data_IF_212576823328
#
_entry.id   IF_212576823328
#
_cell.length_a   1.000
_cell.length_b   1.000
_cell.length_c   1.000
_cell.angle_alpha   90.00
_cell.angle_beta   90.00
_cell.angle_gamma   90.00
#
_symmetry.space_group_name_H-M   'P 1'
#
loop_
_entity.id
_entity.type
_entity.pdbx_description
1 polymer ?
#
# COMPACT_ATOMS: atom_id res chain seq x y z
N UNK A 1 14.52 1.57 30.43
CA UNK A 1 15.12 -0.22 30.54
C UNK A 1 15.44 -0.58 29.69
N UNK A 2 14.98 -0.65 28.25
CA UNK A 2 15.35 -1.14 27.30
C UNK A 2 16.76 -0.05 26.38
N UNK A 3 16.63 1.04 26.55
CA UNK A 3 17.38 1.94 25.93
C UNK A 3 18.24 2.63 26.83
N UNK A 4 18.17 2.30 28.38
CA UNK A 4 19.12 2.63 29.39
C UNK A 4 19.98 1.80 29.24
N UNK A 5 21.53 1.46 29.86
CA UNK A 5 22.07 0.93 30.25
C UNK A 5 22.02 0.46 31.47
N UNK A 6 21.66 -0.62 32.16
CA UNK A 6 21.55 -1.17 33.23
C UNK A 6 22.83 -1.25 34.33
N UNK A 7 22.85 -1.46 35.45
CA UNK A 7 23.82 -1.46 36.19
C UNK A 7 24.53 -3.02 36.18
N UNK A 8 25.63 -2.59 35.69
CA UNK A 8 26.46 -4.18 35.39
C UNK A 8 26.40 -3.97 33.78
N UNK A 9 25.97 -3.60 33.03
CA UNK A 9 26.09 -3.68 31.46
C UNK A 9 27.00 -2.62 31.15
N UNK A 10 27.45 -3.15 29.46
CA UNK A 10 28.37 -1.89 28.86
C UNK A 10 27.22 -1.24 27.76
N UNK A 11 26.60 -1.58 27.10
CA UNK A 11 25.60 -1.59 26.70
C UNK A 11 23.98 -1.41 26.47
N UNK A 12 23.05 -0.71 25.93
CA UNK A 12 21.87 -1.37 26.20
C UNK A 12 21.52 -2.67 25.57
N UNK A 13 20.37 -3.36 26.03
CA UNK A 13 20.33 -4.74 25.82
C UNK A 13 19.61 -4.69 23.93
N UNK A 14 18.82 -3.45 23.51
CA UNK A 14 18.72 -3.72 21.80
C UNK A 14 20.27 -3.55 21.15
N UNK A 15 21.69 -3.28 22.15
CA UNK A 15 22.34 -3.65 20.64
C UNK A 15 23.28 -4.92 20.64
N UNK A 16 22.81 -5.79 22.07
CA UNK A 16 23.21 -7.30 21.76
C UNK A 16 22.36 -7.83 21.49
N UNK A 17 21.08 -7.36 21.23
CA UNK A 17 19.90 -8.47 20.05
C UNK A 17 20.32 -8.27 19.14
N UNK A 18 20.79 -7.18 18.56
CA UNK A 18 21.05 -6.48 17.16
C UNK A 18 22.75 -7.17 17.00
N UNK A 19 23.48 -7.23 17.90
CA UNK A 19 24.95 -8.11 17.78
C UNK A 19 24.58 -9.58 17.59
N UNK A 20 23.97 -9.95 18.53
CA UNK A 20 23.38 -11.29 17.86
C UNK A 20 22.42 -11.79 17.21
N UNK A 21 21.52 -11.04 16.12
CA UNK A 21 20.72 -11.04 15.30
C UNK A 21 20.74 -12.39 14.62
N UNK A 22 21.89 -13.01 13.94
CA UNK A 22 22.58 -14.26 13.40
C UNK A 22 21.88 -15.34 13.58
N UNK A 23 22.46 -15.35 14.99
CA UNK A 23 22.81 -16.75 16.06
C UNK A 23 21.44 -16.85 16.51
N UNK A 24 20.36 -16.32 16.60
CA UNK A 24 19.34 -16.14 17.80
C UNK A 24 18.20 -16.64 16.38
N UNK A 25 18.22 -15.67 14.86
CA UNK A 25 17.29 -16.35 14.49
C UNK A 25 17.67 -17.58 13.55
N UNK A 26 18.70 -18.21 13.64
CA UNK A 26 19.47 -19.11 12.84
C UNK A 26 18.24 -20.35 12.76
N UNK A 27 17.71 -20.74 13.50
CA UNK A 27 16.39 -22.17 13.95
C UNK A 27 15.62 -21.65 14.17
N UNK A 28 15.03 -20.49 13.67
CA UNK A 28 13.84 -19.89 13.35
C UNK A 28 13.48 -20.38 11.76
N UNK A 29 11.91 -20.89 12.01
CA UNK A 29 11.35 -20.84 10.98
C UNK A 29 10.58 -19.16 10.70
N UNK A 30 10.56 -19.41 9.10
CA UNK A 30 10.36 -17.87 8.44
C UNK A 30 9.20 -17.06 8.84
N UNK A 31 7.66 -18.00 9.55
CA UNK A 31 7.44 -17.10 9.76
C UNK A 31 7.99 -16.67 11.58
N UNK A 32 8.75 -17.30 11.86
CA UNK A 32 9.13 -17.52 13.52
C UNK A 32 10.15 -16.26 13.53
N UNK A 33 10.57 -15.84 12.51
CA UNK A 33 11.86 -14.73 12.32
C UNK A 33 10.91 -13.79 11.91
N UNK A 34 9.48 -13.21 11.33
CA UNK A 34 8.54 -12.14 11.08
C UNK A 34 8.31 -11.40 12.09
N UNK A 35 7.50 -12.46 13.14
CA UNK A 35 7.39 -12.32 14.37
C UNK A 35 8.64 -12.13 14.95
N UNK A 36 9.97 -12.26 14.95
CA UNK A 36 10.65 -11.99 15.71
C UNK A 36 10.98 -10.54 15.50
N UNK A 37 11.50 -9.98 14.03
CA UNK A 37 11.39 -8.27 13.51
C UNK A 37 10.13 -7.50 13.86
N UNK A 38 9.13 -8.13 13.85
CA UNK A 38 7.86 -7.45 14.76
C UNK A 38 8.17 -6.79 16.03
N UNK A 39 8.76 -7.70 16.75
CA UNK A 39 8.86 -7.50 18.52
C UNK A 39 10.17 -6.86 18.59
N UNK A 40 11.25 -6.58 17.83
CA UNK A 40 12.29 -5.87 17.86
C UNK A 40 11.69 -4.30 17.28
N UNK A 41 11.10 -4.82 16.10
CA UNK A 41 10.46 -2.98 15.70
C UNK A 41 9.61 -2.57 16.78
N UNK A 42 8.80 -3.10 17.49
CA UNK A 42 8.15 -2.52 18.88
C UNK A 42 9.22 -2.27 19.80
N UNK A 43 9.95 -2.72 19.68
CA UNK A 43 11.58 -2.20 21.09
C UNK A 43 11.80 -0.78 19.88
N UNK A 44 12.26 -0.76 18.62
CA UNK A 44 12.77 0.48 18.21
C UNK A 44 11.84 1.48 18.26
N UNK A 45 10.24 1.19 18.06
CA UNK A 45 9.19 1.79 18.11
C UNK A 45 9.44 2.90 18.90
N UNK A 46 9.61 2.80 20.53
CA UNK A 46 9.86 3.41 21.74
C UNK A 46 11.17 4.26 21.98
N UNK A 47 11.65 4.07 21.08
CA UNK A 47 13.70 5.17 20.82
C UNK A 47 12.70 6.36 19.98
N UNK A 48 12.98 7.50 20.98
CA UNK A 48 12.62 8.72 21.05
C UNK A 48 13.15 10.00 20.11
N UNK A 49 14.76 9.52 20.37
CA UNK A 49 15.59 10.09 19.28
C UNK A 49 15.74 9.34 18.08
N UNK A 50 15.75 10.64 16.92
CA UNK A 50 15.19 10.00 15.48
C UNK A 50 16.62 9.56 14.76
N UNK A 51 17.77 10.27 14.86
CA UNK A 51 18.91 9.61 14.81
C UNK A 51 19.69 8.58 15.29
N UNK A 52 19.25 7.35 16.54
CA UNK A 52 19.52 6.46 17.27
C UNK A 52 18.62 5.66 16.56
N UNK A 53 17.16 5.61 16.95
CA UNK A 53 16.19 5.16 16.59
C UNK A 53 16.79 4.63 14.73
N UNK A 54 16.80 5.97 13.62
CA UNK A 54 17.33 5.15 12.42
C UNK A 54 18.68 4.40 12.22
N UNK A 55 19.68 4.58 12.91
CA UNK A 55 20.72 4.03 13.25
C UNK A 55 20.48 2.32 13.76
N UNK A 56 19.21 1.80 14.73
CA UNK A 56 18.64 0.69 15.10
C UNK A 56 17.92 0.09 13.97
N UNK A 57 17.24 1.20 13.17
CA UNK A 57 16.52 0.61 12.01
C UNK A 57 17.44 -0.24 11.08
N UNK A 58 18.63 0.49 10.85
CA UNK A 58 19.26 -0.06 9.64
C UNK A 58 19.95 -1.07 10.46
N UNK A 59 20.27 -1.27 11.63
CA UNK A 59 21.22 -2.45 11.85
C UNK A 59 20.09 -4.12 12.39
N UNK A 60 18.70 -3.62 12.64
CA UNK A 60 17.98 -4.52 12.27
C UNK A 60 17.62 -5.27 10.69
N UNK A 61 17.44 -4.16 9.54
CA UNK A 61 17.71 -4.63 8.52
C UNK A 61 18.66 -4.59 7.29
N UNK A 62 19.81 -5.13 8.14
CA UNK A 62 21.18 -5.32 7.68
C UNK A 62 20.78 -6.81 7.05
N UNK A 63 20.67 -7.86 7.47
CA UNK A 63 21.07 -8.98 6.37
C UNK A 63 19.49 -9.06 5.83
N UNK A 64 18.42 -9.49 5.60
CA UNK A 64 17.55 -8.36 4.56
C UNK A 64 17.58 -8.23 3.45
N UNK A 65 18.73 -6.70 4.22
CA UNK A 65 18.94 -5.42 2.69
C UNK A 65 20.59 -6.33 2.58
N UNK A 66 21.54 -7.00 2.92
CA UNK A 66 22.07 -7.47 1.95
C UNK A 66 21.60 -9.05 1.28
N UNK A 67 21.11 -9.73 1.54
CA UNK A 67 20.71 -10.94 1.12
C UNK A 67 19.25 -10.00 -0.31
N UNK A 68 18.95 -9.42 -0.86
CA UNK A 68 17.95 -8.58 -0.91
C UNK A 68 19.27 -7.50 -2.14
N UNK A 69 20.24 -7.10 -2.15
CA UNK A 69 20.90 -6.91 -2.61
C UNK A 69 21.90 -7.68 -3.80
N UNK A 70 21.91 -8.87 -3.14
CA UNK A 70 22.85 -10.02 -3.37
C UNK A 70 21.88 -10.42 -4.78
N UNK A 71 20.28 -10.68 -4.48
CA UNK A 71 19.44 -10.75 -5.84
C UNK A 71 19.07 -10.13 -6.77
N UNK A 72 19.11 -8.78 -6.50
CA UNK A 72 19.41 -7.65 -7.18
C UNK A 72 19.90 -7.45 -8.39
N UNK A 73 21.47 -7.79 -7.72
CA UNK A 73 22.40 -7.70 -7.93
C UNK A 73 22.61 -9.09 -9.52
N UNK A 74 22.52 -10.18 -9.11
CA UNK A 74 22.15 -11.20 -9.62
C UNK A 74 21.25 -10.85 -10.81
N UNK A 75 19.91 -10.19 -10.96
CA UNK A 75 19.28 -10.55 -11.86
C UNK A 75 19.08 -8.85 -12.50
N UNK A 76 20.01 -7.85 -12.26
CA UNK A 76 20.52 -7.34 -12.66
C UNK A 76 21.45 -7.91 -14.32
N UNK A 77 21.97 -9.15 -13.94
CA UNK A 77 23.33 -9.49 -14.85
C UNK A 77 22.01 -10.53 -15.54
N UNK A 78 20.97 -11.31 -14.99
CA UNK A 78 20.13 -12.12 -15.85
C UNK A 78 18.59 -12.33 -15.18
N UNK A 79 17.79 -11.69 -16.06
CA UNK A 79 16.73 -11.27 -15.30
C UNK A 79 15.73 -13.23 -15.25
N UNK A 80 15.98 -13.88 -16.06
CA UNK A 80 16.14 -15.37 -15.89
C UNK A 80 15.63 -15.93 -14.51
N UNK A 81 16.36 -15.14 -13.88
CA UNK A 81 16.48 -15.73 -11.91
C UNK A 81 15.24 -15.35 -11.52
N UNK A 82 14.54 -13.72 -11.70
CA UNK A 82 12.99 -14.02 -11.50
C UNK A 82 12.24 -15.10 -11.68
N UNK A 83 12.76 -16.15 -12.33
CA UNK A 83 11.76 -17.32 -12.83
C UNK A 83 12.07 -18.57 -11.91
N UNK A 84 13.18 -18.33 -11.16
CA UNK A 84 13.33 -19.34 -10.17
C UNK A 84 12.39 -19.23 -9.27
N UNK A 85 11.68 -20.27 -8.68
CA UNK A 85 10.91 -20.80 -7.42
C UNK A 85 11.53 -20.22 -6.28
N UNK A 86 12.66 -20.73 -5.78
CA UNK A 86 13.14 -20.71 -4.41
C UNK A 86 13.90 -19.07 -4.46
N UNK A 87 14.44 -18.47 -5.60
CA UNK A 87 14.64 -17.01 -5.39
C UNK A 87 13.34 -16.23 -5.01
N UNK A 88 12.35 -16.07 -5.95
CA UNK A 88 10.86 -15.71 -6.13
C UNK A 88 10.35 -15.96 -4.69
N UNK A 89 10.42 -16.93 -3.82
CA UNK A 89 9.76 -17.03 -2.44
C UNK A 89 11.14 -16.34 -1.56
N UNK A 90 12.29 -16.43 -1.74
CA UNK A 90 12.71 -15.48 -0.81
C UNK A 90 12.88 -14.19 -1.11
N UNK A 91 12.41 -13.64 -2.25
CA UNK A 91 12.32 -11.99 -2.13
C UNK A 91 10.87 -11.71 -1.12
N UNK A 92 10.15 -12.68 -1.57
CA UNK A 92 8.69 -12.87 -0.92
C UNK A 92 8.59 -12.80 1.06
N UNK A 93 10.07 -13.52 1.16
CA UNK A 93 10.13 -13.76 2.58
C UNK A 93 10.96 -12.56 2.95
N UNK A 94 11.76 -11.79 2.25
CA UNK A 94 12.27 -10.56 2.48
C UNK A 94 11.59 -9.91 2.65
N UNK A 95 10.15 -9.13 1.91
CA UNK A 95 9.61 -8.85 1.66
C UNK A 95 8.47 -8.41 3.49
N UNK A 96 8.26 -9.49 3.25
CA UNK A 96 7.31 -9.83 4.84
C UNK A 96 7.86 -9.54 5.90
N UNK A 97 9.50 -9.56 6.00
CA UNK A 97 10.27 -9.67 7.31
C UNK A 97 10.38 -7.81 7.61
N UNK A 98 10.24 -7.41 5.70
CA UNK A 98 10.06 -5.80 6.08
C UNK A 98 8.72 -5.49 6.70
N UNK A 99 7.45 -6.34 5.80
CA UNK A 99 6.11 -5.64 5.94
C UNK A 99 6.02 -5.49 8.18
N UNK A 100 6.26 -7.23 8.36
CA UNK A 100 6.64 -7.04 9.94
C UNK A 100 7.31 -6.21 10.76
N UNK A 101 8.75 -5.42 10.72
CA UNK A 101 9.31 -4.49 11.20
C UNK A 101 8.57 -3.81 10.47
N UNK A 102 8.35 -3.06 9.61
CA UNK A 102 7.31 -1.45 9.37
C UNK A 102 6.08 -1.39 9.96
N UNK A 103 5.32 -2.60 10.32
CA UNK A 103 4.01 -2.64 10.98
C UNK A 103 4.16 -2.16 12.63
N UNK A 104 5.27 -2.60 13.25
CA UNK A 104 5.52 -2.19 14.97
C UNK A 104 6.30 -0.74 14.58
N UNK A 105 7.09 -0.38 13.99
CA UNK A 105 8.00 0.78 13.66
C UNK A 105 7.06 1.69 12.98
N UNK A 106 6.44 2.04 12.18
CA UNK A 106 5.34 3.15 11.79
C UNK A 106 6.28 4.06 10.76
N UNK A 107 5.75 4.96 10.73
CA UNK A 107 6.78 6.53 10.28
C UNK A 107 8.07 6.14 9.50
N UNK A 108 8.79 6.25 10.74
CA UNK A 108 9.78 5.92 11.09
C UNK A 108 11.09 5.05 9.90
N UNK A 109 10.06 3.66 9.58
CA UNK A 109 10.88 2.77 8.41
C UNK A 109 10.39 3.50 7.54
N UNK A 110 10.55 4.90 6.49
CA UNK A 110 10.83 5.22 5.25
C UNK A 110 12.32 5.30 5.28
N UNK A 111 13.24 5.67 6.45
CA UNK A 111 14.44 5.29 5.95
C UNK A 111 14.83 3.97 5.53
N UNK A 112 14.51 2.90 5.71
CA UNK A 112 14.52 1.71 5.19
C UNK A 112 13.61 1.16 3.49
N UNK A 113 12.60 2.02 3.83
CA UNK A 113 11.50 1.67 2.52
C UNK A 113 12.34 2.74 1.23
N UNK A 114 12.74 3.51 1.86
CA UNK A 114 13.71 4.22 0.28
C UNK A 114 14.73 3.62 -0.12
N UNK A 115 15.60 3.04 0.45
CA UNK A 115 16.80 2.45 0.07
C UNK A 115 16.28 0.87 -0.84
N UNK A 116 15.20 0.31 -0.60
CA UNK A 116 14.55 -0.02 -1.47
C UNK A 116 13.54 -0.18 -2.32
N UNK A 117 12.64 1.19 -2.20
CA UNK A 117 11.63 1.24 -2.81
C UNK A 117 11.58 1.29 -4.75
N UNK A 118 13.04 1.57 -5.10
CA UNK A 118 12.92 1.73 -6.70
C UNK A 118 13.03 0.14 -7.53
N UNK A 119 14.19 -0.62 -6.58
CA UNK A 119 13.86 -2.31 -6.93
C UNK A 119 12.77 -3.14 -6.37
N UNK A 120 11.96 -2.61 -5.95
CA UNK A 120 11.12 -3.42 -5.64
C UNK A 120 9.58 -3.08 -6.36
N UNK A 121 9.70 -1.79 -7.26
CA UNK A 121 9.20 -1.60 -8.42
C UNK A 121 9.44 -1.91 -9.53
N UNK A 122 10.62 -2.42 -9.82
CA UNK A 122 11.08 -3.04 -10.83
C UNK A 122 10.98 -4.76 -10.42
N UNK A 123 10.97 -5.41 -9.48
CA UNK A 123 10.30 -6.27 -9.38
C UNK A 123 8.76 -6.45 -9.55
N UNK A 124 8.31 -5.62 -9.19
CA UNK A 124 6.80 -5.28 -9.35
C UNK A 124 6.52 -6.16 -10.74
N UNK A 125 7.37 -5.03 -11.33
CA UNK A 125 6.89 -4.72 -13.22
C UNK A 125 7.87 -6.53 -13.73
N UNK A 126 9.06 -6.81 -13.04
CA UNK A 126 9.48 -7.88 -13.51
C UNK A 126 8.33 -9.45 -13.49
N UNK A 127 7.99 -9.40 -12.53
CA UNK A 127 7.41 -10.32 -12.07
C UNK A 127 5.79 -10.37 -12.51
N UNK A 128 5.18 -9.05 -12.62
CA UNK A 128 3.94 -8.84 -13.33
C UNK A 128 3.82 -9.26 -14.71
N UNK A 129 5.01 -8.89 -15.21
CA UNK A 129 5.44 -9.33 -17.01
C UNK A 129 5.43 -10.44 -16.84
N UNK A 130 6.04 -11.10 -16.39
CA UNK A 130 6.17 -12.73 -16.05
C UNK A 130 4.34 -13.66 -16.05
N UNK A 131 4.19 -12.70 -14.69
CA UNK A 131 2.15 -13.53 -14.86
C UNK A 131 2.01 -13.30 -16.40
N UNK A 132 1.72 -11.70 -17.20
CA UNK A 132 0.95 -11.77 -17.72
C UNK A 132 1.51 -12.61 -19.53
N UNK A 133 2.51 -12.89 -19.35
CA UNK A 133 3.20 -13.65 -20.26
C UNK A 133 2.84 -14.99 -20.25
N UNK A 134 3.16 -15.76 -18.64
CA UNK A 134 2.80 -16.80 -18.83
C UNK A 134 0.94 -17.49 -18.95
N UNK A 135 0.25 -16.12 -18.77
CA UNK A 135 -1.66 -16.24 -19.33
C UNK A 135 -1.67 -16.10 -19.99
N UNK A 136 -1.29 -15.23 -21.04
CA UNK A 136 -1.23 -15.34 -22.99
C UNK A 136 -0.97 -16.82 -23.70
N UNK A 137 0.40 -17.23 -22.93
CA UNK A 137 0.76 -18.26 -23.77
C UNK A 137 0.03 -19.73 -23.19
N UNK A 138 -0.54 -19.66 -21.99
CA UNK A 138 -0.73 -20.88 -21.57
C UNK A 138 -2.40 -20.71 -20.16
N UNK A 139 -2.81 -19.77 -21.21
CA UNK A 139 -4.45 -19.51 -20.25
C UNK A 139 -4.73 -19.83 -18.81
N UNK A 140 -5.45 -19.06 -17.91
CA UNK A 140 -5.52 -18.59 -16.86
C UNK A 140 -5.01 -19.94 -16.02
N UNK A 141 -5.26 -21.03 -16.56
CA UNK A 141 -4.53 -22.30 -15.41
C UNK A 141 -3.79 -22.27 -15.18
N UNK A 142 -2.62 -21.71 -15.38
CA UNK A 142 -1.08 -21.28 -15.60
C UNK A 142 -1.11 -20.61 -13.93
N UNK A 143 -2.05 -19.53 -13.56
CA UNK A 143 -2.34 -18.78 -12.44
C UNK A 143 -2.28 -19.69 -10.83
N UNK A 144 -2.49 -21.26 -11.49
CA UNK A 144 -2.44 -22.19 -10.24
C UNK A 144 -1.04 -22.69 -10.25
N UNK A 145 -0.26 -22.59 -10.91
CA UNK A 145 1.11 -23.28 -10.82
C UNK A 145 2.19 -22.38 -9.65
N UNK A 146 2.67 -23.66 -8.77
CA UNK A 146 3.71 -23.01 -7.68
C UNK A 146 4.72 -21.73 -7.84
N UNK A 147 5.05 -21.18 -9.24
CA UNK A 147 5.72 -20.42 -9.20
C UNK A 147 5.02 -19.10 -9.95
N UNK A 148 3.96 -18.90 -9.78
CA UNK A 148 3.19 -17.84 -10.86
C UNK A 148 2.61 -17.42 -9.42
N UNK A 149 2.16 -18.83 -8.27
CA UNK A 149 1.56 -18.15 -7.10
C UNK A 149 2.26 -17.32 -6.51
N UNK A 150 4.05 -17.85 -6.11
CA UNK A 150 5.00 -17.08 -5.94
C UNK A 150 5.61 -15.95 -6.04
N UNK A 151 5.33 -15.36 -7.55
CA UNK A 151 5.54 -14.31 -8.12
C UNK A 151 4.40 -13.31 -7.90
N UNK A 152 2.74 -14.10 -7.64
CA UNK A 152 1.55 -13.39 -7.03
C UNK A 152 1.73 -12.74 -5.42
N UNK A 153 2.58 -13.82 -4.45
CA UNK A 153 2.91 -13.26 -3.25
C UNK A 153 3.73 -11.92 -3.32
N UNK A 154 5.19 -11.65 -3.68
CA UNK A 154 6.03 -11.28 -3.97
C UNK A 154 5.06 -9.98 -4.49
N UNK A 155 4.17 -9.43 -5.59
CA UNK A 155 3.18 -8.58 -5.74
C UNK A 155 2.48 -7.79 -4.61
N UNK A 156 1.95 -9.14 -3.82
CA UNK A 156 0.79 -8.78 -2.83
C UNK A 156 1.83 -8.22 -1.49
N UNK A 157 2.79 -9.08 -1.36
CA UNK A 157 3.49 -8.38 -0.36
C UNK A 157 4.33 -7.05 -0.40
N UNK A 158 4.79 -6.57 -1.64
CA UNK A 158 5.02 -5.32 -1.96
C UNK A 158 4.45 -4.06 -1.72
N UNK A 159 2.73 -4.16 -2.08
CA UNK A 159 1.58 -3.95 -2.48
C UNK A 159 1.16 -3.49 -0.84
N UNK A 160 1.39 -4.68 0.20
CA UNK A 160 1.54 -4.48 1.62
C UNK A 160 2.11 -3.37 2.32
N UNK A 161 3.24 -3.69 1.96
CA UNK A 161 4.53 -3.18 2.49
C UNK A 161 4.27 -1.33 2.38
N UNK A 162 4.14 -1.14 1.21
CA UNK A 162 3.91 0.69 0.87
C UNK A 162 2.54 0.83 1.56
N UNK A 163 1.06 0.19 1.32
CA UNK A 163 0.29 -0.17 2.47
C UNK A 163 0.12 0.41 3.51
N UNK A 164 1.21 -0.78 4.58
CA UNK A 164 1.49 -1.01 5.65
C UNK A 164 2.27 0.50 6.33
N UNK A 165 3.16 1.13 5.41
CA UNK A 165 3.84 2.33 6.04
C UNK A 165 2.51 3.62 5.61
N UNK A 166 2.04 3.80 4.46
CA UNK A 166 1.30 4.88 4.14
C UNK A 166 0.27 5.14 5.09
N UNK A 167 -0.59 3.78 5.59
CA UNK A 167 -1.28 3.43 6.35
C UNK A 167 -1.02 4.27 7.92
N UNK A 168 0.41 4.33 8.25
CA UNK A 168 0.93 5.18 8.99
C UNK A 168 2.08 6.19 9.31
N UNK A 169 1.91 6.45 8.00
CA UNK A 169 2.70 7.78 7.46
C UNK A 169 1.64 9.14 8.48
N UNK A 170 2.32 10.22 9.20
CA UNK A 170 1.71 11.09 9.70
C UNK A 170 2.53 12.13 9.10
N UNK A 171 1.59 13.47 8.52
CA UNK A 171 1.84 14.56 8.37
C UNK A 171 2.88 15.61 8.78
N UNK A 172 3.38 15.32 9.88
CA UNK A 172 4.28 15.85 10.58
C UNK A 172 5.85 14.59 10.99
N UNK A 173 5.59 13.55 10.48
CA UNK A 173 7.32 13.08 10.95
C UNK A 173 7.87 12.27 9.72
N UNK A 174 8.45 12.82 9.58
CA UNK A 174 10.15 12.57 9.18
C UNK A 174 10.10 13.36 7.96
N UNK A 175 11.21 14.77 8.24
CA UNK A 175 11.78 16.02 7.17
C UNK A 175 12.82 15.61 6.83
N UNK A 176 13.81 14.30 7.12
CA UNK A 176 15.01 13.89 7.40
C UNK A 176 15.49 13.42 6.05
N UNK A 177 15.03 12.72 5.18
CA UNK A 177 15.50 11.67 4.41
C UNK A 177 15.21 12.46 3.32
N UNK A 178 14.93 13.58 3.06
CA UNK A 178 14.96 14.69 1.87
C UNK A 178 15.56 15.78 1.63
N UNK A 179 15.65 16.46 3.43
CA UNK A 179 16.50 17.35 3.60
C UNK A 179 17.98 17.01 3.01
N UNK A 180 18.69 15.57 3.40
CA UNK A 180 19.54 15.03 2.75
C UNK A 180 19.62 15.43 1.45
N UNK A 181 18.86 14.21 0.31
CA UNK A 181 19.55 14.60 -1.04
C UNK A 181 18.97 15.64 -1.35
N UNK A 182 18.02 16.54 -1.08
CA UNK A 182 17.45 18.14 -1.70
C UNK A 182 18.88 19.06 -0.80
N UNK A 183 19.39 18.97 0.02
CA UNK A 183 20.02 19.85 0.42
C UNK A 183 22.00 19.40 -0.15
N UNK A 184 22.10 18.37 -0.33
CA UNK A 184 23.11 17.86 -1.81
C UNK A 184 23.24 18.65 -2.54
N UNK A 185 22.06 18.55 -3.44
CA UNK A 185 21.50 19.19 -4.73
C UNK A 185 21.56 21.08 -4.56
N UNK A 186 20.43 21.23 -3.30
CA UNK A 186 20.93 22.78 -3.27
C UNK A 186 22.20 23.10 -3.16
N UNK A 187 23.32 22.41 -1.76
CA UNK A 187 24.16 23.25 -1.23
C UNK A 187 25.30 22.69 -2.32
N UNK A 188 25.14 22.44 -3.56
CA UNK A 188 25.98 22.29 -4.50
C UNK A 188 25.34 23.31 -5.85
N UNK A 189 24.45 24.33 -5.73
CA UNK A 189 23.60 24.79 -6.93
C UNK A 189 23.31 26.57 -6.31
N UNK A 190 23.82 26.87 -4.71
CA UNK A 190 22.58 28.26 -4.50
C UNK A 190 23.15 28.44 -2.94
N UNK A 191 24.48 29.34 -3.28
CA UNK A 191 24.96 30.30 -1.65
C UNK A 191 23.54 31.02 -1.53
N UNK A 192 22.95 30.73 -0.73
CA UNK A 192 22.05 31.54 0.30
C UNK A 192 21.31 31.21 1.01
N UNK A 193 21.42 31.13 2.55
CA UNK A 193 21.31 30.73 3.69
C UNK A 193 19.67 32.00 4.29
N UNK A 194 19.08 31.65 3.75
CA UNK A 194 17.77 32.57 4.86
C UNK A 194 16.36 31.54 4.67
N UNK A 195 16.23 31.23 6.08
CA UNK A 195 14.75 31.17 6.98
C UNK A 195 13.71 30.56 5.80
N UNK A 196 12.92 29.34 5.86
CA UNK A 196 11.45 29.20 5.50
C UNK A 196 11.05 28.30 6.46
N UNK A 197 10.03 28.29 7.01
CA UNK A 197 9.05 27.54 8.14
C UNK A 197 8.84 26.03 7.91
N UNK A 198 9.15 25.00 8.45
CA UNK A 198 9.07 23.80 7.64
C UNK A 198 7.83 23.10 8.82
N UNK A 199 6.36 23.07 8.54
CA UNK A 199 5.39 21.55 8.75
C UNK A 199 5.06 21.78 7.67
N UNK A 200 5.29 20.83 6.33
CA UNK A 200 4.40 20.74 5.15
C UNK A 200 5.60 19.73 4.14
N UNK A 201 6.20 19.06 4.28
CA UNK A 201 7.66 18.47 4.02
C UNK A 201 7.06 16.88 3.64
N UNK A 202 6.54 16.08 4.11
CA UNK A 202 6.45 14.91 4.38
C UNK A 202 5.50 14.36 3.12
N UNK A 203 4.66 15.31 2.55
CA UNK A 203 3.40 14.65 1.66
C UNK A 203 3.77 15.26 0.34
N UNK A 204 4.91 16.14 0.42
CA UNK A 204 5.29 16.31 -1.17
C UNK A 204 6.09 15.29 -1.24
N UNK A 205 6.85 14.62 -0.59
CA UNK A 205 8.04 13.72 -0.71
C UNK A 205 6.98 12.27 -1.35
N UNK A 206 5.87 12.02 -0.69
CA UNK A 206 5.22 10.64 -0.82
C UNK A 206 4.19 11.38 -2.72
N UNK A 207 4.03 12.03 -2.18
CA UNK A 207 2.97 12.41 -3.93
C UNK A 207 4.40 12.97 -5.49
N UNK A 208 5.72 13.14 -4.70
CA UNK A 208 6.17 13.24 -6.01
C UNK A 208 6.87 12.54 -6.37
N UNK A 209 7.36 11.39 -5.19
CA UNK A 209 8.63 10.43 -4.99
C UNK A 209 8.16 9.41 -5.45
N UNK A 210 7.02 8.82 -4.65
CA UNK A 210 6.64 7.77 -4.99
C UNK A 210 5.20 7.05 -5.00
N UNK A 211 4.17 7.98 -5.44
CA UNK A 211 2.96 7.55 -6.24
C UNK A 211 3.40 8.08 -7.59
N UNK A 212 3.81 8.84 -7.96
CA UNK A 212 3.58 8.32 -9.42
C UNK A 212 4.23 7.01 -9.93
N UNK A 213 5.74 6.72 -9.39
CA UNK A 213 6.41 5.34 -9.58
C UNK A 213 5.49 4.31 -9.61
N UNK A 214 4.65 4.20 -8.43
CA UNK A 214 3.71 3.49 -8.35
C UNK A 214 2.70 3.17 -9.29
N UNK A 215 2.03 4.30 -9.34
CA UNK A 215 0.91 4.57 -10.23
C UNK A 215 1.10 3.74 -11.66
N UNK A 216 2.60 4.27 -12.06
CA UNK A 216 2.60 3.31 -13.39
C UNK A 216 2.90 2.20 -13.48
N UNK A 217 3.58 1.51 -12.57
CA UNK A 217 3.42 0.24 -12.24
C UNK A 217 2.46 -0.71 -11.99
N UNK A 218 1.48 0.08 -11.15
CA UNK A 218 0.33 -0.91 -10.30
C UNK A 218 -1.23 -0.91 -10.95
N UNK A 219 -1.50 0.72 -11.90
CA UNK A 219 -2.88 1.12 -12.27
C UNK A 219 -2.70 0.22 -13.56
N UNK A 220 -2.45 0.29 -14.70
CA UNK A 220 -1.80 -0.32 -16.02
C UNK A 220 -1.82 -1.63 -15.64
N UNK A 221 -1.37 -1.76 -14.96
CA UNK A 221 -1.16 -3.68 -14.90
C UNK A 221 -2.56 -4.23 -14.26
N UNK A 222 -2.95 -3.26 -13.52
CA UNK A 222 -4.27 -4.12 -12.96
C UNK A 222 -4.92 -4.14 -14.05
N UNK A 223 -5.58 -3.11 -14.64
CA UNK A 223 -6.47 -2.79 -16.17
C UNK A 223 -6.16 -3.72 -16.66
N UNK A 224 -5.16 -4.21 -17.66
CA UNK A 224 -4.82 -5.10 -18.55
C UNK A 224 -4.67 -6.47 -17.99
N UNK A 225 -4.36 -6.72 -16.98
CA UNK A 225 -4.49 -7.94 -16.01
C UNK A 225 -6.15 -9.09 -16.76
N UNK A 226 -6.36 -10.01 -16.63
CA UNK A 226 -6.89 -11.13 -16.64
C UNK A 226 -7.93 -10.75 -15.56
N UNK A 227 -8.78 -11.37 -15.20
CA UNK A 227 -10.14 -11.16 -13.68
C UNK A 227 -9.18 -11.72 -12.58
N UNK A 228 -8.80 -13.16 -12.70
CA UNK A 228 -8.57 -13.60 -12.06
C UNK A 228 -6.70 -13.65 -11.70
N UNK A 229 -6.03 -12.73 -12.56
CA UNK A 229 -4.50 -12.19 -12.71
C UNK A 229 -5.00 -10.50 -11.68
N UNK A 230 -6.03 -10.42 -11.59
CA UNK A 230 -5.79 -8.98 -10.97
C UNK A 230 -6.00 -9.04 -9.52
N UNK A 231 -5.15 -8.33 -8.90
CA UNK A 231 -4.53 -8.47 -7.60
C UNK A 231 -5.66 -7.41 -6.74
N UNK A 232 -6.20 -7.78 -5.87
CA UNK A 232 -7.33 -7.08 -5.16
C UNK A 232 -6.73 -6.15 -3.90
N UNK A 233 -5.64 -6.00 -3.66
CA UNK A 233 -5.20 -5.45 -2.53
C UNK A 233 -4.54 -4.28 -3.52
N UNK A 234 -4.38 -4.14 -4.90
CA UNK A 234 -4.14 -2.63 -5.27
C UNK A 234 -5.38 -1.78 -4.88
N UNK A 235 -7.04 -2.09 -5.28
CA UNK A 235 -7.69 -1.64 -4.60
C UNK A 235 -7.81 -0.85 -3.06
N UNK A 236 -7.41 -1.86 -2.53
CA UNK A 236 -7.60 -1.31 -1.12
C UNK A 236 -5.82 -0.53 -0.91
N UNK A 237 -4.94 -0.39 -1.68
CA UNK A 237 -3.94 0.34 -1.52
C UNK A 237 -4.06 1.77 -1.78
N UNK A 238 -5.14 1.85 -2.96
CA UNK A 238 -5.54 2.99 -3.08
C UNK A 238 -6.47 3.76 -2.22
N UNK A 239 -7.33 2.80 -1.66
CA UNK A 239 -8.06 3.42 -0.79
C UNK A 239 -7.44 4.02 0.60
N UNK A 240 -6.55 3.48 0.88
CA UNK A 240 -5.79 3.76 2.00
C UNK A 240 -4.81 5.02 1.44
N UNK A 241 -3.97 5.17 0.11
CA UNK A 241 -3.38 6.33 -0.51
C UNK A 241 -4.43 7.81 -0.50
N UNK A 242 -5.71 7.56 -0.54
CA UNK A 242 -6.65 8.65 -1.25
C UNK A 242 -7.15 9.00 0.56
N UNK A 243 -6.91 8.11 1.23
CA UNK A 243 -7.22 8.14 2.83
C UNK A 243 -6.66 9.02 3.48
N UNK A 244 -5.21 8.76 3.14
CA UNK A 244 -4.44 9.58 3.84
C UNK A 244 -3.67 10.73 3.17
N UNK A 245 -4.23 10.99 1.80
CA UNK A 245 -3.41 12.01 0.82
C UNK A 245 -4.36 12.91 1.00
N UNK A 246 -6.11 12.39 1.00
CA UNK A 246 -6.94 14.14 1.12
C UNK A 246 -7.21 14.52 -0.38
N UNK A 247 -7.53 15.95 -0.28
CA UNK A 247 -7.16 16.11 -1.38
C UNK A 247 -6.42 16.71 -2.07
N UNK A 248 -5.12 16.63 -1.65
CA UNK A 248 -3.82 16.36 -2.62
C UNK A 248 -3.65 15.27 -3.80
N UNK A 249 -4.29 14.13 -3.74
CA UNK A 249 -4.25 12.99 -4.70
C UNK A 249 -5.65 13.66 -6.13
N UNK A 250 -6.27 14.61 -5.70
CA UNK A 250 -7.39 15.14 -6.26
C UNK A 250 -6.92 15.39 -8.22
N UNK A 251 -5.54 15.65 -9.05
CA UNK A 251 -5.27 15.54 -9.84
C UNK A 251 -5.28 13.70 -10.34
N UNK A 252 -4.80 13.39 -9.17
CA UNK A 252 -4.98 11.40 -9.76
C UNK A 252 -6.16 10.48 -9.81
N UNK A 253 -7.16 11.63 -9.59
CA UNK A 253 -8.97 10.74 -9.44
C UNK A 253 -9.22 9.67 -10.60
N UNK A 254 -9.14 10.84 -11.90
CA UNK A 254 -9.67 10.38 -13.04
C UNK A 254 -8.51 9.32 -13.48
N UNK A 255 -7.52 9.29 -13.36
CA UNK A 255 -6.55 8.21 -13.40
C UNK A 255 -6.90 7.19 -12.50
N UNK A 256 -6.85 6.89 -11.65
CA UNK A 256 -7.12 5.83 -10.61
C UNK A 256 -8.65 5.26 -10.83
N UNK A 257 -9.90 5.75 -11.23
CA UNK A 257 -10.59 5.30 -12.32
C UNK A 257 -10.78 5.09 -13.28
N UNK A 258 -9.75 5.70 -14.12
CA UNK A 258 -10.16 5.05 -15.79
C UNK A 258 -9.11 3.48 -15.46
N UNK A 259 -7.80 3.28 -14.55
CA UNK A 259 -7.54 2.38 -14.61
C UNK A 259 -7.98 0.83 -13.55
N UNK A 260 -9.28 1.81 -12.45
CA UNK A 260 -10.32 -0.07 -11.80
C UNK A 260 -11.02 -0.10 -11.95
N UNK A 261 -11.94 1.20 -12.18
CA UNK A 261 -13.53 1.40 -11.90
C UNK A 261 -14.23 0.11 -12.92
N UNK A 262 -14.60 0.38 -14.30
CA UNK A 262 -15.03 -0.40 -15.19
C UNK A 262 -14.68 -2.30 -15.50
N UNK A 263 -13.40 -1.88 -15.34
CA UNK A 263 -12.85 -3.52 -15.48
C UNK A 263 -13.29 -4.25 -14.15
N UNK A 264 -13.16 -3.95 -12.72
CA UNK A 264 -13.40 -4.28 -11.24
C UNK A 264 -15.12 -4.40 -11.45
N UNK A 265 -15.93 -3.46 -11.75
CA UNK A 265 -17.43 -3.38 -11.64
C UNK A 265 -17.78 -4.45 -12.69
N UNK A 266 -17.37 -4.75 -13.67
CA UNK A 266 -17.68 -5.78 -14.54
C UNK A 266 -17.23 -7.60 -14.22
N UNK A 267 -16.64 -7.47 -13.44
CA UNK A 267 -15.95 -8.54 -12.71
C UNK A 267 -17.12 -8.97 -11.50
N UNK A 268 -17.30 -7.74 -10.45
CA UNK A 268 -18.39 -8.19 -9.55
C UNK A 268 -19.57 -8.39 -9.60
N UNK A 269 -19.74 -7.23 -11.04
CA UNK A 269 -21.59 -7.79 -11.62
C UNK A 269 -21.78 -8.79 -12.12
N UNK A 270 -21.82 -9.70 -11.92
CA UNK A 270 -21.95 -10.99 -12.92
C UNK A 270 -23.01 -11.76 -11.61
N UNK A 271 -22.31 -11.94 -10.69
CA UNK A 271 -22.36 -13.00 -9.88
C UNK A 271 -22.30 -12.60 -8.71
N UNK A 272 -23.04 -12.84 -7.43
CA UNK A 272 -23.15 -12.51 -5.83
C UNK A 272 -21.87 -13.25 -4.85
N UNK A 273 -21.19 -13.93 -5.76
CA UNK A 273 -20.10 -15.00 -4.80
C UNK A 273 -18.67 -14.62 -5.07
N UNK A 274 -18.50 -14.48 -6.39
CA UNK A 274 -17.06 -14.27 -6.90
C UNK A 274 -16.38 -13.29 -6.81
N UNK A 275 -15.12 -13.38 -6.11
CA UNK A 275 -14.31 -11.96 -5.97
C UNK A 275 -14.66 -11.27 -4.80
N UNK A 276 -14.71 -12.06 -3.45
CA UNK A 276 -15.39 -11.14 -2.78
C UNK A 276 -14.25 -9.86 -2.03
N UNK A 277 -13.00 -10.62 -1.93
CA UNK A 277 -12.05 -9.55 -1.53
C UNK A 277 -12.05 -8.07 -2.75
N UNK A 278 -12.44 -8.53 -3.67
CA UNK A 278 -12.57 -6.96 -4.90
C UNK A 278 -13.23 -6.47 -4.29
N UNK A 279 -14.79 -7.40 -4.50
CA UNK A 279 -15.81 -6.02 -3.83
C UNK A 279 -16.00 -5.31 -2.87
N UNK A 280 -15.17 -5.97 -1.17
CA UNK A 280 -15.09 -4.96 -0.02
C UNK A 280 -14.10 -4.05 -0.85
N UNK A 281 -12.96 -3.93 -1.49
CA UNK A 281 -12.18 -3.55 -1.66
C UNK A 281 -12.30 -2.29 -2.44
N UNK A 282 -13.02 -2.64 -3.60
CA UNK A 282 -13.93 -1.75 -4.54
C UNK A 282 -14.96 -0.46 -3.67
N UNK A 283 -15.39 -1.19 -3.07
CA UNK A 283 -16.53 -0.23 -1.86
C UNK A 283 -15.73 0.83 -1.22
N UNK A 284 -14.62 0.12 -0.60
CA UNK A 284 -13.57 0.96 0.42
C UNK A 284 -13.19 1.60 -0.66
N UNK A 285 -12.95 1.59 -1.43
CA UNK A 285 -11.98 2.68 -2.18
C UNK A 285 -12.83 3.69 -3.04
N UNK A 286 -14.12 3.78 -2.95
CA UNK A 286 -15.31 4.53 -3.51
C UNK A 286 -15.98 5.25 -2.83
N UNK A 287 -15.84 4.48 -1.62
CA UNK A 287 -16.11 5.76 -0.23
C UNK A 287 -14.86 6.14 0.11
N UNK A 288 -13.58 5.94 -0.03
CA UNK A 288 -12.48 6.68 0.06
C UNK A 288 -12.77 8.19 -0.92
N UNK A 289 -12.58 7.89 -2.20
CA UNK A 289 -13.05 8.81 -2.99
C UNK A 289 -13.71 9.93 -2.62
N UNK A 290 -15.44 9.22 -2.39
CA UNK A 290 -16.09 10.19 -2.07
C UNK A 290 -16.27 11.31 -0.84
N UNK A 291 -15.11 10.41 0.25
CA UNK A 291 -15.18 11.02 1.24
C UNK A 291 -14.18 12.29 1.59
N UNK A 292 -13.08 12.26 0.35
CA UNK A 292 -11.66 12.47 0.95
C UNK A 292 -11.93 13.74 -0.34
N UNK A 293 -12.07 13.65 -2.04
CA UNK A 293 -12.29 13.58 -3.06
C UNK A 293 -13.08 14.72 -3.75
N UNK A 294 -14.55 15.15 -2.77
CA UNK A 294 -15.93 15.03 -3.60
C UNK A 294 -15.68 16.23 -3.83
N UNK A 295 -15.26 17.07 -4.04
CA UNK A 295 -15.52 18.01 -5.29
C UNK A 295 -14.98 17.45 -6.70
N UNK A 296 -13.73 16.80 -6.67
CA UNK A 296 -13.72 15.92 -8.38
C UNK A 296 -14.63 15.39 -8.21
N UNK A 297 -15.00 14.31 -7.61
CA UNK A 297 -16.57 13.34 -7.66
C UNK A 297 -17.50 14.24 -8.04
N UNK A 298 -18.06 15.05 -7.53
CA UNK A 298 -19.34 15.71 -8.40
C UNK A 298 -19.09 15.86 -9.73
N UNK A 299 -17.79 16.34 -10.14
CA UNK A 299 -17.58 17.21 -11.01
C UNK A 299 -17.06 16.27 -12.24
N UNK A 300 -17.33 14.59 -11.89
CA UNK A 300 -17.28 13.98 -12.85
C UNK A 300 -18.37 13.31 -13.89
N UNK A 301 -17.69 13.28 -15.04
CA UNK A 301 -18.96 13.16 -16.32
C UNK A 301 -20.08 12.18 -15.68
N UNK A 302 -21.30 13.20 -16.29
CA UNK A 302 -22.73 12.30 -15.72
C UNK A 302 -22.90 10.78 -16.01
N UNK A 303 -22.05 10.69 -16.76
CA UNK A 303 -22.48 8.57 -17.40
C UNK A 303 -21.43 8.06 -16.12
N UNK A 304 -20.28 8.22 -16.11
CA UNK A 304 -19.21 7.13 -14.81
C UNK A 304 -20.12 7.98 -13.53
N UNK A 305 -20.53 9.32 -13.18
CA UNK A 305 -21.74 9.29 -11.82
C UNK A 305 -22.50 8.88 -11.84
N UNK A 306 -23.51 8.31 -12.70
CA UNK A 306 -24.80 7.21 -12.65
C UNK A 306 -24.30 6.58 -12.61
N UNK A 307 -22.82 5.91 -13.15
CA UNK A 307 -22.64 4.23 -13.42
C UNK A 307 -22.19 4.08 -11.54
N UNK A 308 -21.26 4.64 -11.23
CA UNK A 308 -20.73 4.45 -9.74
C UNK A 308 -22.11 4.82 -8.50
N UNK A 309 -23.31 5.49 -8.99
CA UNK A 309 -24.48 5.41 -8.04
C UNK A 309 -25.12 4.29 -8.32
N UNK A 310 -25.61 3.48 -9.46
CA UNK A 310 -25.86 2.14 -9.78
C UNK A 310 -25.07 1.16 -8.94
N UNK A 311 -23.87 1.08 -9.24
CA UNK A 311 -23.12 0.33 -8.11
C UNK A 311 -22.87 0.14 -6.62
N UNK A 312 -23.43 1.40 -6.10
CA UNK A 312 -23.64 1.44 -4.54
C UNK A 312 -25.14 1.28 -4.42
N UNK A 313 -25.93 0.98 -5.05
CA UNK A 313 -27.14 0.96 -5.17
C UNK A 313 -27.32 -0.46 -5.23
N UNK A 314 -26.67 -1.06 -5.91
CA UNK A 314 -26.48 -2.49 -5.82
C UNK A 314 -25.43 -3.06 -4.26
N UNK A 315 -24.63 -2.21 -4.18
CA UNK A 315 -23.66 -3.00 -3.03
C UNK A 315 -24.51 -2.81 -1.84
N UNK A 316 -25.67 -1.82 -1.71
CA UNK A 316 -26.33 -1.56 -0.70
C UNK A 316 -27.36 -2.59 -0.20
N UNK A 317 -28.20 -3.41 -1.68
CA UNK A 317 -28.92 -4.61 -1.75
C UNK A 317 -27.99 -6.21 -2.09
N UNK A 318 -26.56 -5.91 -1.60
CA UNK A 318 -26.26 -7.15 -1.54
C UNK A 318 -26.35 -8.20 -0.13
N UNK A 319 -26.22 -9.57 0.10
CA UNK A 319 -26.62 -10.39 0.83
C UNK A 319 -25.52 -10.37 1.66
N UNK A 320 -23.86 -9.84 1.18
CA UNK A 320 -22.82 -9.71 2.15
C UNK A 320 -23.01 -8.72 3.18
N UNK A 321 -23.02 -8.87 4.32
CA UNK A 321 -23.42 -7.87 5.19
C UNK A 321 -21.90 -7.01 5.43
N UNK A 322 -20.72 -6.71 5.35
CA UNK A 322 -19.75 -5.83 4.67
C UNK A 322 -20.13 -4.98 3.47
N UNK A 323 -20.44 -5.71 2.22
CA UNK A 323 -20.69 -4.47 1.34
C UNK A 323 -21.67 -3.79 1.18
N UNK A 324 -22.91 -4.12 2.07
CA UNK A 324 -24.13 -3.66 2.33
C UNK A 324 -24.11 -2.77 3.08
N UNK A 325 -23.53 -2.71 4.57
CA UNK A 325 -22.65 -1.67 5.49
C UNK A 325 -21.77 -0.98 4.22
N UNK A 326 -20.96 -1.05 3.95
CA UNK A 326 -20.37 0.07 2.85
C UNK A 326 -21.38 0.88 1.93
N UNK A 327 -22.00 0.16 1.12
CA UNK A 327 -23.19 1.11 0.67
C UNK A 327 -24.31 2.06 1.24
N UNK A 328 -24.91 1.40 2.56
CA UNK A 328 -25.73 2.51 3.15
C UNK A 328 -24.89 3.19 3.69
N UNK A 329 -23.21 3.11 4.40
CA UNK A 329 -22.63 4.03 4.15
C UNK A 329 -22.71 5.71 3.44
N UNK A 330 -21.81 4.91 2.21
CA UNK A 330 -22.12 5.57 1.10
C UNK A 330 -23.42 6.23 1.12
N UNK A 331 -24.30 6.06 0.75
CA UNK A 331 -25.78 6.30 0.27
C UNK A 331 -25.79 7.73 1.99
N UNK A 332 -25.50 7.01 3.17
CA UNK A 332 -25.86 7.87 4.06
C UNK A 332 -25.06 9.34 4.01
N UNK A 333 -23.53 9.15 4.26
CA UNK A 333 -22.47 10.24 4.14
C UNK A 333 -22.91 11.07 2.55
N UNK A 334 -22.96 10.29 1.75
CA UNK A 334 -23.65 11.39 0.05
C UNK A 334 -24.91 11.62 0.20
N UNK A 335 -25.94 12.02 1.43
CA UNK A 335 -27.09 12.45 1.37
C UNK A 335 -26.91 14.07 1.38
N UNK A 336 -25.52 14.73 1.28
CA UNK A 336 -25.48 15.93 1.12
C UNK A 336 -24.75 15.53 -0.78
N UNK A 337 -24.59 14.61 -1.53
CA UNK A 337 -25.06 14.38 -2.96
C UNK A 337 -26.20 14.61 -3.58
N UNK A 338 -27.10 13.57 -2.88
CA UNK A 338 -28.57 13.81 -3.23
C UNK A 338 -29.63 14.85 -3.32
N UNK A 339 -29.09 15.96 -2.27
CA UNK A 339 -29.58 17.22 -2.43
C UNK A 339 -29.61 18.50 -3.67
N UNK A 340 -28.14 17.94 -4.19
CA UNK A 340 -27.81 18.76 -5.10
C UNK A 340 -27.49 18.54 -6.58
N UNK A 341 -27.63 17.13 -6.58
CA UNK A 341 -28.11 16.30 -8.62
C UNK A 341 -29.52 15.85 -7.80
N UNK A 342 -30.63 16.46 -8.47
CA UNK A 342 -31.97 16.17 -8.85
C UNK A 342 -31.44 15.01 -9.60
N UNK A 343 -32.07 13.82 -9.38
CA UNK A 343 -32.10 12.94 -10.64
C UNK A 343 -32.62 11.44 -9.57
N UNK A 344 -34.15 10.94 -10.35
CA UNK A 344 -34.94 10.32 -10.55
C UNK A 344 -35.74 9.59 -9.40
N UNK A 345 -37.01 10.48 -9.16
CA UNK A 345 -37.86 9.98 -8.27
C UNK A 345 -37.99 8.54 -7.81
N UNK A 346 -37.27 7.31 -7.77
CA UNK A 346 -37.71 5.98 -7.55
C UNK A 346 -36.64 5.87 -6.20
N UNK A 347 -35.49 6.87 -6.41
CA UNK A 347 -34.90 6.92 -5.09
C UNK A 347 -35.24 6.86 -3.89
N UNK A 348 -36.47 8.39 -3.90
CA UNK A 348 -36.63 8.87 -2.74
C UNK A 348 -37.99 7.43 -2.32
N UNK A 349 -38.40 6.46 -2.87
CA UNK A 349 -39.39 5.60 -2.54
C UNK A 349 -38.56 4.95 -1.95
N UNK A 350 -37.45 3.91 -2.14
CA UNK A 350 -36.58 3.32 -1.58
C UNK A 350 -36.39 3.70 0.17
N UNK A 351 -36.11 4.70 -0.03
CA UNK A 351 -36.01 5.95 1.15
C UNK A 351 -37.37 6.35 1.80
N UNK A 352 -38.44 6.80 1.32
CA UNK A 352 -39.55 6.66 1.84
C UNK A 352 -40.53 5.77 2.77
N UNK A 353 -39.95 4.23 2.87
CA UNK A 353 -40.24 3.41 3.51
C UNK A 353 -39.15 2.89 5.24
N UNK A 354 -40.64 3.82 6.22
CA UNK A 354 -40.11 3.30 7.44
C UNK A 354 -39.66 4.01 8.15
N UNK A 355 -39.86 5.22 9.08
CA UNK A 355 -39.07 6.07 9.60
C UNK A 355 -37.98 5.04 10.55
N UNK A 356 -36.87 5.05 11.07
CA UNK A 356 -36.52 4.37 11.65
C UNK A 356 -36.28 5.11 13.07
N UNK A 357 -37.17 4.64 13.99
CA UNK A 357 -37.28 4.63 15.33
C UNK A 357 -35.69 4.69 15.87
N UNK A 358 -35.27 5.66 16.19
CA UNK A 358 -34.64 5.98 17.14
C UNK A 358 -34.52 5.16 18.50
N UNK A 359 -33.81 4.29 19.35
CA UNK A 359 -33.98 3.73 20.53
C UNK A 359 -32.60 4.34 20.75
#
# INVERSE_FOLDING_TARGET
MLFQIQAGETNPFIDDILGGLSSIICDLSPPQVHVFYEAVGCLISAQNDPPIRESLIERLMQLPNSIWEEIILHASMDINVMKDREVVKNIANILKTNVAACRSIGSPFICQLSKIYLDMANVYKVTSGNISTAVVENGEEVLRQPLIKSMRAVKREILTLISTWVAKAEDTSVCLVFAFCFALIESLLRNDVSRAQVPLVMLKVVLESFVPPLFDAVLFDYQRNCPAAREPKVLSLLSIIVTQLHSSINCEVIRILDAVFTCTLEMINRDMEQYPEHRINFFKLLQALNHECFDVFVALPPELFRLIVDAVVWAFKHSMRNVAEIGRWYICSSFKIVILSAVETDIVEVFACKPLKVL
#
